data_IF_641296145154
#
_entry.id   IF_641296145154
#
_cell.length_a   1.000
_cell.length_b   1.000
_cell.length_c   1.000
_cell.angle_alpha   90.00
_cell.angle_beta   90.00
_cell.angle_gamma   90.00
#
_symmetry.space_group_name_H-M   'P 1'
#
loop_
_entity.id
_entity.type
_entity.pdbx_description
1 polymer ?
#
# COMPACT_ATOMS: atom_id res chain seq x y z
N UNK A 1 -22.26 -27.37 4.82
CA UNK A 1 -22.67 -26.79 3.80
C UNK A 1 -21.92 -25.28 3.60
N UNK A 2 -21.15 -25.02 2.66
CA UNK A 2 -20.09 -23.64 2.68
C UNK A 2 -20.94 -23.11 2.20
N UNK A 3 -21.96 -21.61 2.88
CA UNK A 3 -22.37 -20.53 2.37
C UNK A 3 -21.81 -20.38 0.90
N UNK A 4 -22.37 -20.37 -0.02
CA UNK A 4 -21.81 -19.53 -1.39
C UNK A 4 -21.86 -18.07 -1.03
N UNK A 5 -20.74 -17.87 -0.73
CA UNK A 5 -20.43 -15.96 -0.92
C UNK A 5 -21.01 -15.32 -2.59
N UNK A 6 -22.01 -14.85 -2.25
CA UNK A 6 -22.20 -13.88 -3.82
C UNK A 6 -21.51 -12.66 -3.48
N UNK A 7 -20.87 -13.46 -4.52
CA UNK A 7 -19.75 -12.38 -5.46
C UNK A 7 -20.30 -11.52 -6.46
N UNK A 8 -20.97 -10.02 -5.71
CA UNK A 8 -21.44 -9.07 -6.31
C UNK A 8 -20.56 -7.90 -7.03
N UNK A 9 -19.99 -8.20 -8.07
CA UNK A 9 -19.34 -7.47 -9.30
C UNK A 9 -20.35 -6.92 -10.00
N UNK A 10 -21.09 -5.72 -9.94
CA UNK A 10 -21.69 -5.20 -10.56
C UNK A 10 -21.40 -4.65 -12.05
N UNK A 11 -20.05 -4.31 -12.13
CA UNK A 11 -19.38 -3.38 -13.41
C UNK A 11 -18.00 -4.62 -13.89
N UNK A 12 -17.62 -4.45 -14.95
CA UNK A 12 -16.45 -5.09 -15.56
C UNK A 12 -15.42 -3.65 -14.79
N UNK A 13 -15.37 -3.13 -14.43
CA UNK A 13 -14.53 -2.07 -13.86
C UNK A 13 -14.44 -2.56 -12.43
N UNK A 14 -14.77 -3.22 -11.75
CA UNK A 14 -14.99 -4.03 -10.46
C UNK A 14 -14.08 -5.14 -10.42
N UNK A 15 -13.75 -5.50 -11.67
CA UNK A 15 -12.83 -7.07 -12.09
C UNK A 15 -11.76 -6.20 -12.57
N UNK A 16 -11.44 -5.43 -13.43
CA UNK A 16 -10.08 -4.92 -14.38
C UNK A 16 -9.92 -3.84 -13.30
N UNK A 17 -8.61 -4.18 -12.60
CA UNK A 17 -7.57 -2.84 -12.01
C UNK A 17 -7.13 -2.10 -12.76
N UNK A 18 -6.70 -0.41 -12.28
CA UNK A 18 -6.42 0.31 -13.64
C UNK A 18 -4.93 -0.37 -13.89
N UNK A 19 -4.62 0.64 -14.73
CA UNK A 19 -2.79 0.45 -15.07
C UNK A 19 -2.20 0.87 -13.85
N UNK A 20 -0.80 0.15 -13.84
CA UNK A 20 -0.02 0.04 -12.93
C UNK A 20 1.87 -0.29 -13.34
N UNK A 21 2.29 -0.03 -12.45
CA UNK A 21 4.12 0.15 -12.48
C UNK A 21 4.29 -1.37 -11.19
N UNK A 22 4.28 -2.45 -11.91
CA UNK A 22 4.93 -3.11 -10.70
C UNK A 22 4.16 -5.01 -11.15
N UNK A 23 5.03 -5.81 -10.50
CA UNK A 23 4.37 -7.49 -11.20
C UNK A 23 3.28 -7.50 -10.43
N UNK A 24 2.39 -6.72 -9.52
CA UNK A 24 1.44 -7.50 -8.31
C UNK A 24 0.48 -5.97 -8.15
N UNK A 25 -0.54 -6.30 -8.59
CA UNK A 25 -1.70 -5.55 -8.52
C UNK A 25 -2.50 -5.34 -7.15
N UNK A 26 -2.15 -5.88 -6.29
CA UNK A 26 -2.83 -5.86 -4.69
C UNK A 26 -1.81 -5.64 -3.57
N UNK A 27 -0.45 -6.00 -4.37
CA UNK A 27 0.47 -5.29 -3.22
C UNK A 27 1.05 -3.93 -3.22
N UNK A 28 0.60 -3.49 -4.97
CA UNK A 28 0.61 -2.08 -5.16
C UNK A 28 -0.19 -0.75 -5.32
N UNK A 29 -1.45 -1.07 -6.11
CA UNK A 29 -2.44 -0.61 -5.69
C UNK A 29 -3.42 -0.82 -4.58
N UNK A 30 -3.33 -1.37 -4.21
CA UNK A 30 -4.01 -1.28 -2.43
C UNK A 30 -3.07 -0.97 -1.82
N UNK A 31 -1.79 -0.99 -2.17
CA UNK A 31 -0.83 -0.35 -0.85
C UNK A 31 -0.80 1.23 -1.13
N UNK A 32 -0.63 1.64 -2.57
CA UNK A 32 -0.89 3.41 -2.58
C UNK A 32 -2.35 3.46 -2.31
N UNK A 33 -3.30 2.95 -2.63
CA UNK A 33 -4.82 3.15 -1.77
C UNK A 33 -4.54 3.68 -0.20
N UNK A 34 -3.75 2.51 0.11
CA UNK A 34 -4.17 2.58 1.89
C UNK A 34 -2.97 3.83 1.94
N UNK A 35 -1.44 4.18 1.55
CA UNK A 35 -0.97 5.21 1.70
C UNK A 35 -1.47 6.24 1.17
N UNK A 36 -2.10 6.42 0.59
CA UNK A 36 -3.17 8.14 0.18
C UNK A 36 -4.16 8.54 0.82
N UNK A 37 -4.76 7.63 1.49
CA UNK A 37 -5.73 7.59 2.58
C UNK A 37 -5.03 8.11 4.14
N UNK A 38 -3.61 7.63 4.37
CA UNK A 38 -2.91 8.19 5.18
C UNK A 38 -2.63 9.27 5.06
N UNK A 39 -2.11 9.99 4.24
CA UNK A 39 -1.83 11.56 3.38
C UNK A 39 -3.33 12.07 3.53
N UNK A 40 -4.04 11.86 3.27
CA UNK A 40 -5.58 12.68 3.47
C UNK A 40 -5.85 12.93 5.31
N UNK A 41 -5.78 11.45 5.80
CA UNK A 41 -6.05 11.86 7.04
C UNK A 41 -5.17 13.14 7.56
N UNK A 42 -3.99 12.50 7.19
CA UNK A 42 -2.84 13.70 8.15
C UNK A 42 -3.10 15.08 7.14
N UNK A 43 -3.59 15.26 6.31
CA UNK A 43 -4.08 16.44 5.58
C UNK A 43 -2.93 17.10 4.91
N UNK A 44 -1.95 16.58 4.44
CA UNK A 44 -0.57 16.41 3.83
C UNK A 44 0.40 15.70 3.76
N UNK A 45 1.82 16.07 3.46
CA UNK A 45 2.78 15.23 3.45
C UNK A 45 3.66 15.17 4.71
N UNK A 46 3.41 14.21 5.33
CA UNK A 46 4.32 13.77 7.25
C UNK A 46 5.42 13.74 6.65
N UNK A 47 6.23 14.69 7.62
CA UNK A 47 7.48 14.29 7.84
C UNK A 47 8.34 13.25 8.35
N UNK A 48 7.48 12.13 9.20
CA UNK A 48 7.68 10.71 10.17
C UNK A 48 6.42 10.05 9.37
N UNK A 49 7.18 8.87 8.79
CA UNK A 49 6.27 7.74 8.33
C UNK A 49 6.74 6.63 9.30
N UNK A 50 5.63 6.02 9.64
CA UNK A 50 6.00 4.32 10.15
C UNK A 50 4.83 3.54 9.46
N UNK A 51 5.86 2.43 9.03
CA UNK A 51 5.02 1.13 8.31
C UNK A 51 4.97 0.08 9.32
N UNK A 52 4.21 -0.35 10.30
CA UNK A 52 4.16 -1.85 10.93
C UNK A 52 3.13 -2.54 9.98
N UNK A 53 4.15 -3.72 9.92
CA UNK A 53 3.66 -5.15 8.58
C UNK A 53 3.20 -6.22 9.45
N UNK A 54 2.72 -6.76 9.75
CA UNK A 54 1.93 -8.04 9.94
C UNK A 54 1.63 -9.10 9.21
N UNK A 55 1.61 -10.22 9.60
CA UNK A 55 1.06 -11.39 8.93
C UNK A 55 1.82 -11.75 7.66
N UNK A 56 1.10 -12.25 6.66
CA UNK A 56 1.74 -12.30 5.18
C UNK A 56 1.93 -10.92 5.15
N UNK A 57 2.08 -9.84 4.80
CA UNK A 57 2.50 -8.16 4.73
C UNK A 57 4.48 -8.76 5.18
N UNK A 58 4.37 -8.71 6.08
CA UNK A 58 5.30 -9.09 7.41
C UNK A 58 6.51 -10.16 6.57
N UNK A 59 6.29 -11.07 5.97
CA UNK A 59 7.06 -11.53 5.11
C UNK A 59 7.29 -11.50 3.57
N UNK A 60 6.64 -10.66 2.75
CA UNK A 60 6.54 -10.58 1.46
C UNK A 60 6.37 -8.88 1.00
N UNK A 61 6.52 -8.04 1.68
CA UNK A 61 6.70 -6.44 1.35
C UNK A 61 7.79 -6.33 0.46
N UNK A 62 8.61 -6.60 0.75
CA UNK A 62 10.33 -6.11 0.03
C UNK A 62 10.08 -7.03 -1.35
N UNK A 63 9.68 -8.07 -1.29
CA UNK A 63 9.58 -8.83 -2.95
C UNK A 63 8.60 -8.28 -3.79
N UNK A 64 7.24 -7.47 -2.95
CA UNK A 64 6.47 -7.38 -3.90
C UNK A 64 6.30 -5.89 -3.77
N UNK A 65 7.49 -5.03 -3.37
CA UNK A 65 7.36 -3.59 -3.71
C UNK A 65 6.77 -3.10 -2.93
N UNK A 66 5.83 -3.47 -1.60
CA UNK A 66 4.86 -2.31 -1.00
C UNK A 66 5.24 -1.03 -0.01
N UNK A 67 6.28 -1.54 0.23
CA UNK A 67 6.98 -0.25 0.63
C UNK A 67 7.27 0.38 -0.05
N UNK A 68 7.25 0.54 -1.26
CA UNK A 68 7.06 1.85 -2.54
C UNK A 68 6.11 2.19 -2.89
N UNK A 69 5.35 1.11 -2.76
CA UNK A 69 3.74 1.43 -2.92
C UNK A 69 2.88 2.16 -2.05
N UNK A 70 3.36 2.19 -0.77
CA UNK A 70 2.63 2.91 0.58
C UNK A 70 2.94 4.20 0.91
N UNK A 71 4.53 4.49 0.39
CA UNK A 71 5.64 5.81 0.19
C UNK A 71 4.87 6.94 -1.09
N UNK A 72 4.60 5.79 -1.80
CA UNK A 72 3.86 6.27 -3.24
C UNK A 72 2.75 7.37 -2.82
N UNK A 73 1.76 6.38 -2.36
CA UNK A 73 0.33 6.95 -1.77
C UNK A 73 0.61 7.98 -0.85
N UNK A 74 1.54 8.23 -0.16
CA UNK A 74 2.21 8.96 0.92
C UNK A 74 2.25 10.17 0.15
N UNK A 75 3.08 10.09 -0.94
CA UNK A 75 3.50 10.93 -2.22
C UNK A 75 2.15 11.96 -2.51
N UNK A 76 1.51 11.38 -2.81
CA UNK A 76 0.41 11.80 -3.37
C UNK A 76 0.41 11.03 -5.09
N UNK A 77 1.59 9.91 -4.88
CA UNK A 77 1.73 9.49 -6.29
C UNK A 77 0.25 8.74 -7.04
N UNK A 78 0.05 8.32 -8.30
CA UNK A 78 -0.88 7.24 -8.75
C UNK A 78 -0.48 6.07 -8.84
N UNK A 79 -1.31 5.29 -9.28
CA UNK A 79 -0.96 3.92 -9.79
C UNK A 79 0.25 3.41 -11.29
N UNK A 80 -0.36 4.24 -12.11
CA UNK A 80 0.40 4.40 -12.68
C UNK A 80 1.76 5.68 -12.91
N UNK A 81 1.91 5.86 -12.09
CA UNK A 81 3.25 7.14 -11.84
C UNK A 81 4.45 6.32 -11.96
N UNK A 82 5.55 6.07 -13.26
CA UNK A 82 6.71 5.93 -13.39
C UNK A 82 7.70 6.09 -12.12
N UNK A 83 7.32 7.49 -11.19
CA UNK A 83 8.12 7.23 -10.36
C UNK A 83 7.73 6.28 -8.65
N UNK A 84 6.98 5.31 -8.88
CA UNK A 84 6.78 4.69 -7.88
C UNK A 84 7.64 3.74 -7.36
N UNK A 85 8.73 2.83 -8.59
CA UNK A 85 10.01 2.61 -7.72
C UNK A 85 10.80 3.20 -7.15
N UNK A 86 10.67 4.86 -7.36
CA UNK A 86 11.74 5.29 -6.59
C UNK A 86 11.25 6.35 -5.40
N UNK A 87 9.69 5.56 -4.78
CA UNK A 87 9.17 6.43 -3.89
C UNK A 87 10.14 7.01 -2.42
N UNK A 88 10.40 5.51 -2.07
CA UNK A 88 11.19 5.84 -0.90
C UNK A 88 12.98 7.00 -1.08
N UNK A 89 13.31 7.00 -1.96
CA UNK A 89 14.58 7.85 -2.38
C UNK A 89 13.91 9.06 -2.76
N UNK A 90 13.02 9.23 -2.96
CA UNK A 90 12.67 10.27 -3.36
C UNK A 90 11.56 11.26 -1.89
N UNK A 91 11.38 10.33 -1.37
CA UNK A 91 10.99 11.03 0.13
C UNK A 91 11.76 11.03 0.93
N UNK A 92 12.85 10.33 0.89
CA UNK A 92 14.20 10.74 1.95
C UNK A 92 14.88 11.82 1.42
N UNK A 93 14.85 12.23 -0.37
CA UNK A 93 15.51 13.70 -0.53
C UNK A 93 14.78 14.65 -0.33
N UNK A 94 13.40 14.79 0.07
CA UNK A 94 12.60 15.69 0.57
C UNK A 94 12.60 15.91 2.01
N UNK A 95 13.29 15.07 3.03
CA UNK A 95 13.74 15.03 4.19
C UNK A 95 12.42 14.62 4.81
N UNK A 96 11.84 13.35 4.21
CA UNK A 96 11.02 12.06 5.25
C UNK A 96 11.62 11.20 5.43
N UNK A 97 11.11 11.14 7.23
CA UNK A 97 11.76 9.83 7.61
C UNK A 97 10.70 8.60 7.62
N UNK A 98 11.77 7.29 7.43
CA UNK A 98 10.56 6.21 7.17
C UNK A 98 10.99 5.47 7.70
N UNK A 99 10.62 4.73 8.30
CA UNK A 99 10.85 3.54 9.56
C UNK A 99 9.81 2.05 8.86
N UNK A 100 10.40 1.33 8.40
CA UNK A 100 9.61 0.06 7.79
C UNK A 100 9.97 -1.28 8.80
N UNK A 101 8.34 -1.87 9.49
CA UNK A 101 8.77 -2.61 10.50
C UNK A 101 7.99 -3.91 10.71
N UNK A 102 8.77 -4.92 10.20
CA UNK A 102 8.10 -6.52 10.36
C UNK A 102 7.59 -6.49 12.18
N UNK A 103 6.19 -7.14 12.34
CA UNK A 103 5.44 -7.48 13.42
C UNK A 103 5.61 -9.26 13.35
N UNK A 104 6.24 -9.51 14.24
CA UNK A 104 6.18 -10.70 14.85
C UNK A 104 5.05 -11.42 15.27
N UNK A 105 4.05 -10.62 16.35
CA UNK A 105 3.07 -10.46 16.57
C UNK A 105 1.40 -10.69 15.81
N UNK A 106 0.36 -11.20 15.70
CA UNK A 106 -1.05 -10.93 15.47
C UNK A 106 -0.79 -9.90 15.47
N UNK A 107 -1.89 -9.27 14.29
CA UNK A 107 -2.29 -7.76 13.83
C UNK A 107 -3.10 -7.75 15.41
N UNK A 108 -3.04 -6.20 16.04
CA UNK A 108 -3.54 -6.07 17.19
C UNK A 108 -4.93 -5.48 16.42
N UNK A 109 -5.35 -5.60 15.04
CA UNK A 109 -6.96 -5.27 14.67
C UNK A 109 -7.21 -6.63 14.57
N UNK A 110 -8.09 -7.62 15.02
CA UNK A 110 -8.39 -8.67 15.13
C UNK A 110 -9.22 -8.64 13.27
N UNK A 111 -8.26 -9.41 12.61
CA UNK A 111 -9.42 -9.67 11.27
C UNK A 111 -9.76 -10.57 11.70
N UNK A 112 -11.14 -10.26 11.08
CA UNK A 112 -12.69 -11.14 11.23
C UNK A 112 -12.44 -11.55 9.64
#
# INVERSE_FOLDING_TARGET
MEGNKVQNYKSCFDIIGPIMVGPSSSHTAGAIAIGALARQLFGGTPKNVRCDYYESFSETHKGHGTDFAIISGILGFTTDDERVPRAVEIAVSQGMHIEFVERKVPSPVNHA
#
